data_IF_392793453961
#
_entry.id   IF_392793453961
#
_cell.length_a   1.000
_cell.length_b   1.000
_cell.length_c   1.000
_cell.angle_alpha   90.00
_cell.angle_beta   90.00
_cell.angle_gamma   90.00
#
_symmetry.space_group_name_H-M   'P 1'
#
loop_
_entity.id
_entity.type
_entity.pdbx_description
1 polymer ?
#
# COMPACT_ATOMS: atom_id res chain seq x y z
N UNK A 1 9.81 14.77 25.97
CA UNK A 1 8.82 14.51 24.79
C UNK A 1 8.79 15.06 23.73
N UNK A 2 8.81 14.32 22.34
CA UNK A 2 9.42 14.71 21.29
C UNK A 2 8.16 14.42 20.46
N UNK A 3 7.03 15.92 20.13
CA UNK A 3 5.64 15.96 19.58
C UNK A 3 5.68 15.81 18.10
N UNK A 4 5.55 14.71 17.78
CA UNK A 4 5.24 14.51 16.41
C UNK A 4 3.68 14.85 15.88
N UNK A 5 3.16 15.27 14.86
CA UNK A 5 1.81 15.53 13.81
C UNK A 5 2.14 14.58 12.75
N UNK A 6 1.22 13.39 12.93
CA UNK A 6 0.64 12.99 11.38
C UNK A 6 -0.27 13.05 10.55
N UNK A 7 0.28 13.65 9.68
CA UNK A 7 -1.07 14.24 8.66
C UNK A 7 -1.06 12.89 7.99
N UNK A 8 -2.69 12.44 7.85
CA UNK A 8 -3.08 11.15 6.89
C UNK A 8 -4.26 11.74 5.93
N UNK A 9 -4.10 11.24 4.41
CA UNK A 9 -5.49 11.44 4.19
C UNK A 9 -6.71 10.62 4.37
N UNK A 10 -6.74 9.15 5.37
CA UNK A 10 -7.76 8.55 5.71
C UNK A 10 -7.87 8.32 7.40
N UNK A 11 -8.69 8.02 7.74
CA UNK A 11 -8.59 7.31 9.02
C UNK A 11 -7.83 5.50 9.27
N UNK A 12 -7.68 5.10 10.19
CA UNK A 12 -7.39 3.89 10.30
C UNK A 12 -7.82 2.63 9.45
N UNK A 13 -9.01 3.13 9.33
CA UNK A 13 -9.48 2.23 8.56
C UNK A 13 -9.16 1.89 6.87
N UNK A 14 -8.33 3.25 6.28
CA UNK A 14 -7.57 3.33 4.93
C UNK A 14 -6.46 2.40 5.48
N UNK A 15 -6.28 1.35 4.72
CA UNK A 15 -5.07 0.74 4.31
C UNK A 15 -3.99 0.97 4.80
N UNK A 16 -3.90 1.83 3.56
CA UNK A 16 -2.36 2.59 3.33
C UNK A 16 -2.04 3.20 4.27
N UNK A 17 -2.91 4.01 5.33
CA UNK A 17 -2.23 4.62 6.79
C UNK A 17 -2.18 3.98 7.70
N UNK A 18 -3.06 3.11 7.77
CA UNK A 18 -3.25 1.82 8.44
C UNK A 18 -1.33 1.72 8.81
N UNK A 19 -1.25 0.69 7.76
CA UNK A 19 0.19 0.28 7.96
C UNK A 19 1.26 1.05 7.55
N UNK A 20 1.46 2.29 7.64
CA UNK A 20 2.03 3.18 7.25
C UNK A 20 2.30 3.83 8.43
N UNK A 21 1.61 4.16 9.10
CA UNK A 21 0.91 5.44 10.41
C UNK A 21 0.62 5.01 11.83
N UNK A 22 -0.29 4.28 11.37
CA UNK A 22 -1.56 4.04 12.72
C UNK A 22 -0.58 2.55 13.17
N UNK A 23 -0.39 1.97 12.63
CA UNK A 23 0.26 0.56 13.39
C UNK A 23 2.03 0.56 14.31
N UNK A 24 2.38 1.97 12.88
CA UNK A 24 3.50 2.11 14.19
C UNK A 24 3.42 3.15 15.69
N UNK A 25 2.31 3.53 15.55
CA UNK A 25 2.23 4.28 16.53
C UNK A 25 2.48 3.70 18.35
N UNK A 26 2.49 2.60 18.26
CA UNK A 26 2.93 1.96 19.79
C UNK A 26 4.36 1.98 20.09
N UNK A 27 5.06 1.08 19.23
CA UNK A 27 6.97 2.10 18.57
C UNK A 27 7.23 3.31 19.32
N UNK A 28 6.83 3.98 18.58
CA UNK A 28 6.68 5.65 18.76
C UNK A 28 6.67 6.59 20.09
N UNK A 29 5.67 5.74 20.49
CA UNK A 29 5.19 6.28 21.93
C UNK A 29 6.75 5.36 22.81
N UNK A 30 6.76 3.91 22.46
CA UNK A 30 8.08 3.61 23.51
C UNK A 30 9.30 4.22 23.01
N UNK A 31 9.43 4.87 21.83
CA UNK A 31 10.36 5.89 21.70
C UNK A 31 11.11 7.53 22.28
N UNK A 32 9.65 7.19 23.20
CA UNK A 32 9.55 9.01 23.89
C UNK A 32 8.39 10.29 22.77
N UNK A 33 7.85 9.38 21.63
CA UNK A 33 7.46 10.21 20.65
C UNK A 33 5.76 10.04 21.64
N UNK A 34 5.05 11.39 21.42
CA UNK A 34 3.98 12.00 21.81
C UNK A 34 3.71 12.57 20.42
N UNK A 35 2.84 11.41 20.05
CA UNK A 35 2.34 11.09 18.62
C UNK A 35 0.59 11.82 18.44
N UNK A 36 0.28 12.77 17.96
CA UNK A 36 -0.63 12.86 17.27
C UNK A 36 -1.15 12.69 15.33
N UNK A 37 -1.90 12.16 15.49
CA UNK A 37 -2.69 11.63 14.16
C UNK A 37 -3.90 12.45 13.77
N UNK A 38 -3.90 13.57 12.48
CA UNK A 38 -4.91 14.10 12.17
C UNK A 38 -5.29 13.50 10.82
N UNK A 39 -6.80 12.56 10.60
CA UNK A 39 -6.87 12.25 9.29
C UNK A 39 -7.51 13.15 8.12
N UNK A 40 -7.57 13.69 7.37
CA UNK A 40 -7.66 14.47 6.44
C UNK A 40 -9.67 14.02 6.29
N UNK A 41 -9.84 12.64 5.84
CA UNK A 41 -11.16 11.97 5.86
C UNK A 41 -12.19 11.51 7.82
N UNK A 42 -13.06 12.07 7.79
CA UNK A 42 -13.34 11.43 8.92
C UNK A 42 -14.27 10.32 9.06
N UNK A 43 -14.30 9.01 9.56
CA UNK A 43 -14.65 7.77 9.12
C UNK A 43 -16.01 7.65 8.39
N UNK A 44 -16.62 8.58 8.31
CA UNK A 44 -18.10 9.02 7.78
C UNK A 44 -17.83 9.50 6.31
N UNK A 45 -17.21 10.37 6.13
CA UNK A 45 -16.56 10.59 4.82
C UNK A 45 -15.91 9.56 3.89
N UNK A 46 -15.14 8.62 4.99
CA UNK A 46 -14.14 7.87 4.01
C UNK A 46 -14.97 6.85 4.09
N UNK A 47 -16.22 6.17 4.39
CA UNK A 47 -16.92 5.45 4.08
C UNK A 47 -17.99 6.00 2.92
N UNK A 48 -18.33 7.03 3.33
CA UNK A 48 -19.44 8.07 1.74
C UNK A 48 -18.22 7.70 0.68
N UNK A 49 -17.53 8.17 0.61
CA UNK A 49 -16.20 8.33 -0.74
C UNK A 49 -16.31 6.77 -1.42
N UNK A 50 -16.82 5.76 -0.33
CA UNK A 50 -16.34 4.00 -0.72
C UNK A 50 -17.90 3.80 -1.33
N UNK A 51 -18.66 4.68 -1.22
CA UNK A 51 -20.48 4.29 -1.78
C UNK A 51 -20.80 4.67 -3.15
N UNK A 52 -21.28 4.39 -3.80
CA UNK A 52 -21.65 5.17 -5.22
C UNK A 52 -22.89 6.39 -5.08
N UNK A 53 -22.64 7.20 -5.78
CA UNK A 53 -23.64 8.79 -5.41
C UNK A 53 -23.29 9.61 -4.43
N UNK A 54 -24.21 10.37 -3.95
CA UNK A 54 -24.18 11.25 -2.92
C UNK A 54 -23.46 12.01 -2.79
N UNK A 55 -23.14 13.05 -4.39
CA UNK A 55 -22.26 13.92 -4.80
C UNK A 55 -22.39 15.02 -3.74
N UNK A 56 -23.19 15.71 -3.43
CA UNK A 56 -23.39 16.77 -2.67
C UNK A 56 -23.17 16.93 -0.82
N UNK A 57 -23.19 15.22 -0.41
CA UNK A 57 -22.78 14.77 0.67
C UNK A 57 -21.10 14.79 0.18
N UNK A 58 -21.03 14.00 -0.31
CA UNK A 58 -19.26 14.25 -0.32
C UNK A 58 -19.06 15.63 -0.52
N UNK A 59 -19.17 16.21 -1.59
CA UNK A 59 -18.56 17.66 -1.70
C UNK A 59 -19.11 18.52 -0.56
N UNK A 60 -20.13 18.15 0.44
CA UNK A 60 -20.24 19.17 1.56
C UNK A 60 -19.56 18.28 2.68
N UNK A 61 -18.93 17.12 2.60
CA UNK A 61 -17.97 16.64 3.78
C UNK A 61 -16.74 17.17 3.43
N UNK A 62 -16.22 17.31 2.25
CA UNK A 62 -14.43 17.02 1.93
C UNK A 62 -14.89 18.70 1.90
N UNK A 63 -15.35 20.00 1.89
CA UNK A 63 -15.21 21.23 2.09
C UNK A 63 -14.57 21.56 3.63
N UNK A 64 -15.83 20.97 4.39
CA UNK A 64 -15.46 20.43 6.19
C UNK A 64 -14.63 20.37 6.08
N UNK A 65 -14.20 18.86 5.89
CA UNK A 65 -12.78 18.44 6.36
C UNK A 65 -11.43 18.99 6.02
N UNK A 66 -11.69 19.76 4.74
CA UNK A 66 -10.60 21.00 4.35
C UNK A 66 -10.40 22.27 4.89
N UNK A 67 -11.24 22.68 5.35
CA UNK A 67 -11.59 23.94 6.58
C UNK A 67 -10.76 23.17 7.71
N UNK A 68 -11.65 21.75 8.63
CA UNK A 68 -10.75 21.76 9.61
C UNK A 68 -9.19 21.28 9.00
N UNK A 69 -8.71 21.15 7.81
CA UNK A 69 -7.48 20.87 7.84
C UNK A 69 -6.64 22.22 7.65
N UNK A 70 -7.01 23.39 7.63
CA UNK A 70 -6.91 24.55 7.56
C UNK A 70 -6.48 25.02 8.84
N UNK A 71 -7.81 24.88 9.74
CA UNK A 71 -7.48 24.59 11.47
C UNK A 71 -6.08 24.03 12.12
N UNK A 72 -6.03 23.05 11.58
CA UNK A 72 -4.80 22.05 11.69
C UNK A 72 -3.62 23.30 11.69
N UNK A 73 -3.11 23.60 10.58
CA UNK A 73 -2.37 24.58 10.64
C UNK A 73 -1.74 25.38 11.62
N UNK A 74 -2.75 26.16 12.24
CA UNK A 74 -2.66 27.23 13.00
C UNK A 74 -1.82 26.10 14.58
N UNK A 75 -2.09 25.06 14.82
CA UNK A 75 -1.49 24.80 15.78
C UNK A 75 0.13 23.93 15.51
N UNK A 76 0.33 23.86 14.20
CA UNK A 76 1.42 23.03 14.04
C UNK A 76 2.91 23.71 14.88
N UNK A 77 3.26 25.03 14.79
CA UNK A 77 4.06 25.08 15.91
C UNK A 77 4.47 24.96 17.03
N UNK A 78 3.36 24.00 17.39
CA UNK A 78 3.58 22.97 18.96
C UNK A 78 4.35 21.81 18.37
N UNK A 79 4.41 22.00 17.45
CA UNK A 79 5.04 19.83 16.69
C UNK A 79 6.54 19.92 16.57
N UNK A 80 7.26 19.26 17.22
CA UNK A 80 8.87 19.38 16.87
C UNK A 80 9.17 18.89 15.53
N UNK A 81 7.96 18.04 14.99
CA UNK A 81 8.10 17.26 13.83
C UNK A 81 6.77 17.27 12.99
N UNK A 82 6.15 17.68 11.98
CA UNK A 82 5.26 16.82 10.78
C UNK A 82 5.71 16.20 10.08
N UNK A 83 4.67 14.83 9.98
CA UNK A 83 5.00 13.77 8.92
C UNK A 83 3.74 14.05 8.12
N UNK A 84 3.82 14.29 6.74
CA UNK A 84 3.02 14.04 5.58
C UNK A 84 3.04 12.45 4.95
N UNK A 85 1.57 11.60 4.64
CA UNK A 85 1.40 10.77 4.51
C UNK A 85 0.84 10.69 3.48
N UNK A 86 1.24 11.00 2.40
CA UNK A 86 0.76 10.83 0.87
C UNK A 86 0.36 12.13 0.11
N UNK A 87 -0.60 12.82 1.06
CA UNK A 87 -0.84 14.12 0.69
C UNK A 87 -1.69 14.84 2.09
N UNK A 88 -1.41 15.98 2.18
CA UNK A 88 -2.41 16.84 3.08
C UNK A 88 -3.94 16.89 2.61
N UNK A 89 -3.91 17.17 1.63
CA UNK A 89 -5.60 17.46 0.89
C UNK A 89 -5.53 16.82 -0.57
N UNK A 90 -6.84 15.88 -0.84
CA UNK A 90 -6.54 15.52 -2.25
C UNK A 90 -6.34 16.45 -3.56
N UNK A 91 -7.04 17.56 -3.31
CA UNK A 91 -6.67 18.58 -4.27
C UNK A 91 -5.78 19.29 -3.78
N UNK A 92 -5.25 20.44 -5.29
CA UNK A 92 -4.58 21.55 -5.16
C UNK A 92 -3.19 21.24 -4.84
N UNK A 93 -2.95 19.96 -5.24
CA UNK A 93 -1.27 19.75 -4.23
C UNK A 93 -0.72 20.77 -5.03
N UNK A 94 0.89 21.56 -4.54
CA UNK A 94 1.23 21.09 -3.70
C UNK A 94 1.04 22.59 -2.45
N UNK A 95 -0.31 23.39 -3.16
CA UNK A 95 -0.40 24.53 -2.84
C UNK A 95 -1.21 24.49 -0.74
N UNK A 96 -1.68 23.33 -0.51
CA UNK A 96 -1.56 22.92 0.91
C UNK A 96 -0.24 22.74 1.52
N UNK A 97 0.46 21.80 0.97
CA UNK A 97 1.37 21.74 1.40
C UNK A 97 2.33 22.76 1.61
N UNK A 98 2.72 23.37 0.91
CA UNK A 98 3.39 24.63 0.68
C UNK A 98 2.53 25.63 2.28
N UNK A 99 1.63 25.78 2.85
CA UNK A 99 1.17 26.16 3.91
C UNK A 99 1.83 25.28 5.05
N UNK A 100 2.04 24.07 5.32
CA UNK A 100 2.50 23.00 6.39
C UNK A 100 3.80 23.82 6.29
N UNK A 101 4.32 23.67 5.68
CA UNK A 101 6.18 24.38 5.06
C UNK A 101 6.14 25.54 5.37
N UNK A 102 5.45 26.45 5.39
CA UNK A 102 5.32 27.74 6.12
C UNK A 102 5.41 27.60 7.27
N UNK A 103 4.51 26.38 7.92
CA UNK A 103 4.52 26.58 9.86
C UNK A 103 5.52 25.82 10.29
N UNK A 104 5.74 24.96 9.77
CA UNK A 104 6.89 23.58 9.90
C UNK A 104 8.11 23.46 9.05
N UNK A 105 9.14 24.51 10.01
CA UNK A 105 10.28 24.00 9.02
C UNK A 105 10.77 22.76 8.64
N UNK A 106 10.43 21.48 9.64
CA UNK A 106 10.66 19.92 9.99
C UNK A 106 9.70 19.06 9.26
N UNK A 107 9.34 19.12 7.97
CA UNK A 107 8.36 17.98 7.30
C UNK A 107 9.23 16.77 6.85
N UNK A 108 8.39 15.65 7.24
CA UNK A 108 9.13 14.34 6.34
C UNK A 108 7.99 13.96 5.54
N UNK A 109 8.08 13.84 4.76
CA UNK A 109 7.29 13.20 3.11
C UNK A 109 7.25 11.56 3.17
N UNK A 110 6.04 10.89 3.51
CA UNK A 110 6.08 9.68 3.34
C UNK A 110 4.95 9.72 1.76
N UNK A 111 5.54 8.22 1.29
CA UNK A 111 4.28 7.83 0.41
C UNK A 111 5.03 6.36 -0.06
N UNK A 112 3.97 5.60 -0.66
CA UNK A 112 4.11 4.06 -0.76
C UNK A 112 3.69 4.05 -2.22
N UNK A 113 3.48 4.90 -2.87
CA UNK A 113 2.55 4.61 -3.86
C UNK A 113 2.75 6.00 -5.39
N UNK A 114 3.43 5.65 -6.66
CA UNK A 114 3.99 6.48 -7.74
C UNK A 114 2.72 7.30 -7.95
N UNK A 115 2.39 8.19 -6.50
CA UNK A 115 1.57 9.50 -6.66
C UNK A 115 2.33 10.76 -7.50
N UNK A 116 2.94 10.69 -8.18
CA UNK A 116 3.61 11.71 -9.24
C UNK A 116 3.16 10.83 -10.56
N UNK A 117 3.02 9.44 -10.95
CA UNK A 117 2.46 9.32 -12.44
C UNK A 117 1.13 9.37 -12.37
N UNK A 118 0.45 10.09 -12.82
CA UNK A 118 -0.84 10.33 -13.24
C UNK A 118 -1.66 8.90 -12.72
N UNK A 119 -2.87 8.88 -12.29
CA UNK A 119 -3.31 7.53 -12.74
C UNK A 119 -3.66 6.89 -14.04
N UNK A 120 -3.15 6.24 -14.39
CA UNK A 120 -3.17 5.88 -15.82
C UNK A 120 -4.58 5.49 -16.55
N UNK A 121 -5.25 5.20 -15.65
CA UNK A 121 -6.62 4.83 -16.02
C UNK A 121 -7.94 5.73 -15.60
N UNK A 122 -7.49 6.81 -15.59
CA UNK A 122 -8.71 8.05 -15.81
C UNK A 122 -10.00 7.74 -16.33
N UNK A 123 -10.14 6.82 -16.96
CA UNK A 123 -11.61 6.00 -17.60
C UNK A 123 -12.58 5.23 -16.09
N UNK A 124 -11.54 4.88 -15.46
CA UNK A 124 -11.88 3.78 -14.59
C UNK A 124 -12.83 4.83 -13.35
N UNK A 125 -11.96 6.25 -12.92
CA UNK A 125 -12.63 7.14 -12.10
C UNK A 125 -14.34 7.45 -12.23
N UNK A 126 -15.04 7.81 -11.80
CA UNK A 126 -16.36 7.62 -10.95
C UNK A 126 -16.83 9.55 -11.93
N UNK A 127 -15.27 10.00 -11.91
CA UNK A 127 -15.14 11.63 -11.81
C UNK A 127 -14.03 11.71 -12.54
N UNK A 128 -13.78 11.60 -14.00
CA UNK A 128 -12.02 12.04 -14.42
C UNK A 128 -11.54 13.47 -14.59
N UNK A 129 -12.90 14.86 -14.12
CA UNK A 129 -11.95 16.01 -14.27
C UNK A 129 -11.76 16.10 -13.19
N UNK A 130 -12.31 16.13 -11.64
CA UNK A 130 -11.61 15.90 -10.75
C UNK A 130 -10.68 15.70 -10.16
N UNK A 131 -9.77 14.26 -11.01
CA UNK A 131 -8.66 14.29 -11.33
C UNK A 131 -7.82 14.96 -11.59
N UNK A 132 -8.33 15.99 -12.65
CA UNK A 132 -7.42 17.30 -12.99
C UNK A 132 -7.30 17.92 -12.10
N UNK A 133 -7.87 17.96 -11.05
CA UNK A 133 -7.52 18.78 -9.93
C UNK A 133 -6.17 18.54 -9.00
N UNK A 134 -5.70 16.66 -8.91
CA UNK A 134 -4.85 16.44 -8.61
C UNK A 134 -3.40 16.92 -9.77
N UNK A 135 -3.33 17.68 -9.12
CA UNK A 135 -1.54 18.03 -9.49
C UNK A 135 -0.66 16.74 -9.25
N UNK A 136 -0.35 15.66 -9.43
CA UNK A 136 0.72 14.78 -9.45
C UNK A 136 2.32 15.28 -9.97
N UNK A 137 2.08 16.61 -10.71
CA UNK A 137 3.53 17.71 -10.82
C UNK A 137 3.46 18.42 -9.54
N UNK A 138 3.11 18.30 -8.87
CA UNK A 138 2.97 19.13 -7.20
C UNK A 138 4.09 18.02 -6.37
N UNK A 139 3.63 17.06 -6.70
CA UNK A 139 4.25 15.98 -5.69
C UNK A 139 6.02 15.98 -5.42
N UNK A 140 6.46 16.45 -6.75
CA UNK A 140 8.45 16.78 -6.58
C UNK A 140 8.23 17.80 -5.87
N UNK A 141 7.74 18.82 -5.39
CA UNK A 141 8.07 20.03 -4.86
C UNK A 141 7.99 19.83 -3.36
N UNK A 142 6.95 19.22 -2.92
CA UNK A 142 6.42 18.60 -1.99
C UNK A 142 7.88 17.47 -1.08
N UNK A 143 8.79 16.78 -2.26
CA UNK A 143 9.52 16.15 -2.24
C UNK A 143 10.84 17.03 -1.42
N UNK A 144 11.01 17.79 -2.92
CA UNK A 144 12.35 18.71 -2.76
C UNK A 144 12.24 19.72 -1.50
N UNK A 145 10.99 20.28 -1.11
CA UNK A 145 10.68 21.22 0.21
C UNK A 145 11.24 19.93 1.66
N UNK A 146 10.64 18.86 1.63
CA UNK A 146 10.81 18.17 2.56
C UNK A 146 12.05 18.16 3.19
N UNK A 147 12.23 18.38 4.77
CA UNK A 147 13.08 17.67 5.21
C UNK A 147 14.13 16.06 4.94
N UNK A 148 12.80 15.54 5.09
CA UNK A 148 13.59 14.11 4.72
C UNK A 148 12.25 13.63 3.99
N UNK A 149 12.18 12.36 3.04
CA UNK A 149 10.88 11.85 2.33
C UNK A 149 11.42 10.27 3.01
N UNK A 150 10.54 9.71 3.57
CA UNK A 150 10.38 7.88 3.56
C UNK A 150 9.67 7.81 2.07
N UNK A 151 10.05 6.78 1.65
CA UNK A 151 9.90 5.76 0.77
C UNK A 151 9.26 4.52 0.80
N UNK A 152 8.01 4.27 0.09
CA UNK A 152 8.10 2.88 0.39
C UNK A 152 8.62 1.50 -0.35
N UNK A 153 9.24 2.08 -1.56
CA UNK A 153 10.49 1.09 -1.86
C UNK A 153 11.63 1.49 -2.39
N UNK A 154 12.39 1.10 -3.10
CA UNK A 154 13.98 1.13 -4.19
C UNK A 154 13.27 2.11 -4.93
N UNK A 155 12.13 1.57 -5.97
CA UNK A 155 11.78 2.21 -7.13
C UNK A 155 11.48 3.75 -6.95
N UNK A 156 10.18 3.92 -5.77
CA UNK A 156 9.98 5.42 -4.98
C UNK A 156 11.08 6.40 -4.79
N UNK A 157 12.05 5.39 -3.78
CA UNK A 157 13.59 6.19 -3.00
C UNK A 157 13.65 6.80 -4.71
N UNK A 158 14.19 5.90 -5.62
CA UNK A 158 15.14 6.33 -6.87
C UNK A 158 14.21 7.53 -7.35
N UNK A 159 12.90 7.53 -7.61
CA UNK A 159 12.48 9.05 -7.92
C UNK A 159 12.58 10.08 -6.92
N UNK A 160 12.67 9.79 -5.89
CA UNK A 160 12.54 11.19 -4.68
C UNK A 160 13.91 11.52 -4.81
N UNK A 161 15.07 10.68 -4.63
CA UNK A 161 16.39 11.33 -5.01
C UNK A 161 16.78 12.07 -6.22
N UNK A 162 16.04 12.39 -6.69
CA UNK A 162 15.76 13.56 -7.99
C UNK A 162 15.75 14.72 -7.37
N UNK A 163 14.92 14.73 -6.49
CA UNK A 163 14.85 16.28 -5.66
C UNK A 163 14.87 15.85 -4.45
N UNK A 164 15.53 15.22 -3.60
CA UNK A 164 15.92 15.56 -2.18
C UNK A 164 17.18 14.67 -2.15
N UNK A 165 17.85 15.02 -1.20
CA UNK A 165 18.99 14.22 -1.06
C UNK A 165 18.67 13.24 0.27
N UNK A 166 17.81 13.25 0.69
CA UNK A 166 17.88 13.02 2.51
C UNK A 166 16.33 11.83 1.90
N UNK A 167 16.82 10.95 1.78
CA UNK A 167 15.61 9.83 1.16
C UNK A 167 15.97 8.64 2.19
N UNK A 168 14.93 7.87 2.93
CA UNK A 168 14.92 7.03 3.57
C UNK A 168 14.51 5.66 2.76
N UNK A 169 14.58 4.86 2.42
CA UNK A 169 13.40 3.54 2.19
C UNK A 169 12.74 2.64 3.45
N UNK A 170 11.13 2.43 3.68
CA UNK A 170 10.59 2.29 4.66
C UNK A 170 9.64 1.62 4.09
N UNK A 171 9.72 0.28 3.88
CA UNK A 171 8.66 -0.33 3.27
C UNK A 171 7.23 -0.31 3.49
N UNK A 172 5.91 -0.88 3.24
CA UNK A 172 4.89 -1.65 3.88
C UNK A 172 5.09 -2.62 4.61
N UNK A 173 4.78 -2.65 5.62
CA UNK A 173 4.69 -3.85 6.39
C UNK A 173 3.76 -4.08 7.09
N UNK A 174 3.76 -5.60 8.08
CA UNK A 174 2.94 -6.22 8.70
C UNK A 174 3.06 -6.67 10.08
N UNK A 175 2.28 -6.44 10.74
CA UNK A 175 2.75 -6.78 12.31
C UNK A 175 1.79 -8.48 12.62
N UNK A 176 3.44 -9.03 12.66
CA UNK A 176 3.26 -10.92 13.20
C UNK A 176 2.36 -10.63 14.20
N UNK A 177 2.09 -10.38 14.85
CA UNK A 177 1.03 -10.65 16.07
C UNK A 177 -0.16 -10.32 15.96
N UNK A 178 -0.51 -10.20 14.51
CA UNK A 178 -1.77 -9.88 13.82
C UNK A 178 -1.91 -11.03 12.90
N UNK A 179 -0.36 -10.89 11.95
CA UNK A 179 -0.58 -12.15 11.01
C UNK A 179 0.03 -13.13 11.15
N UNK A 180 -0.28 -13.80 12.57
CA UNK A 180 0.31 -15.39 13.02
C UNK A 180 0.07 -16.00 11.67
N UNK A 181 1.42 -17.20 11.49
CA UNK A 181 1.76 -18.11 10.87
C UNK A 181 0.90 -19.50 10.96
N UNK A 182 -0.17 -19.84 9.92
CA UNK A 182 -1.16 -20.41 9.84
C UNK A 182 0.00 -21.55 9.38
N UNK A 183 0.61 -23.06 9.16
CA UNK A 183 0.86 -24.04 8.65
C UNK A 183 -0.31 -24.40 8.11
N UNK A 184 -0.49 -25.09 6.75
CA UNK A 184 -1.24 -25.38 6.20
C UNK A 184 -1.15 -27.00 6.36
N UNK A 185 -2.37 -27.61 6.41
CA UNK A 185 -2.10 -29.34 6.35
C UNK A 185 -3.35 -29.13 5.32
N UNK A 186 -2.66 -29.99 4.57
CA UNK A 186 -4.22 -30.05 3.62
C UNK A 186 -5.24 -31.16 3.94
N UNK A 187 -6.88 -30.50 3.93
CA UNK A 187 -7.25 -31.68 4.46
C UNK A 187 -7.86 -32.48 2.38
N UNK A 188 -7.16 -33.96 3.01
CA UNK A 188 -7.44 -34.66 1.38
C UNK A 188 -8.61 -34.42 0.72
N UNK A 189 -9.11 -34.36 -0.37
CA UNK A 189 -9.97 -33.69 -1.28
C UNK A 189 -11.01 -32.92 -1.52
N UNK A 190 -10.55 -31.54 -0.43
CA UNK A 190 -10.54 -30.03 -0.40
C UNK A 190 -10.07 -29.65 -2.38
N UNK A 191 -10.54 -28.63 -2.39
CA UNK A 191 -10.29 -27.86 -3.42
C UNK A 191 -9.63 -26.93 -3.31
N UNK A 192 -8.54 -27.21 -3.42
CA UNK A 192 -6.86 -25.58 -3.86
C UNK A 192 -7.71 -24.51 -3.91
N UNK A 193 -7.90 -23.52 -2.90
CA UNK A 193 -8.47 -22.35 -3.19
C UNK A 193 -6.90 -21.35 -3.19
N UNK A 194 -7.60 -20.48 -4.33
CA UNK A 194 -6.48 -19.15 -5.12
C UNK A 194 -7.28 -18.34 -4.81
N UNK A 195 -6.49 -17.37 -4.23
CA UNK A 195 -6.88 -16.23 -3.28
C UNK A 195 -6.51 -14.84 -3.93
N UNK A 196 -7.32 -13.14 -4.72
CA UNK A 196 -6.58 -12.29 -4.25
C UNK A 196 -7.31 -11.13 -3.44
N UNK A 197 -6.71 -10.51 -2.79
CA UNK A 197 -6.42 -9.58 -1.60
C UNK A 197 -6.57 -8.48 -2.41
N UNK A 198 -7.59 -7.06 -2.52
CA UNK A 198 -7.48 -6.30 -2.81
C UNK A 198 -8.96 -5.03 -2.82
N UNK A 199 -8.34 -4.24 -3.40
CA UNK A 199 -9.69 -2.87 -3.84
C UNK A 199 -10.05 -3.05 -4.96
N UNK A 200 -11.51 -1.97 -4.97
CA UNK A 200 -11.87 -1.77 -6.31
C UNK A 200 -11.08 -1.15 -7.41
N UNK A 201 -10.10 -0.44 -6.71
CA UNK A 201 -9.23 0.29 -7.55
C UNK A 201 -8.08 -0.56 -8.37
N UNK A 202 -7.98 -1.95 -7.48
CA UNK A 202 -7.11 -2.90 -8.54
C UNK A 202 -7.32 -4.16 -8.77
N UNK A 203 -9.12 -4.60 -8.41
CA UNK A 203 -9.71 -5.39 -9.24
C UNK A 203 -9.66 -5.92 -10.90
N UNK A 204 -9.44 -4.54 -11.77
CA UNK A 204 -8.91 -4.71 -12.73
C UNK A 204 -7.94 -5.64 -13.25
N UNK A 205 -6.93 -5.49 -11.97
CA UNK A 205 -5.87 -6.22 -12.68
C UNK A 205 -5.99 -7.85 -12.53
N UNK A 206 -7.00 -8.25 -12.07
CA UNK A 206 -7.42 -9.65 -12.53
C UNK A 206 -7.46 -9.75 -13.82
N UNK A 207 -7.58 -9.05 -14.93
CA UNK A 207 -7.81 -9.08 -16.11
C UNK A 207 -6.19 -10.08 -16.95
N UNK A 208 -5.17 -9.76 -15.69
CA UNK A 208 -4.11 -10.39 -16.29
C UNK A 208 -3.95 -11.83 -16.15
N UNK A 209 -4.97 -12.51 -15.28
CA UNK A 209 -4.52 -13.31 -14.46
C UNK A 209 -6.47 -14.79 -15.10
N UNK A 210 -7.00 -13.92 -15.52
CA UNK A 210 -8.19 -14.41 -15.72
C UNK A 210 -8.47 -15.39 -17.03
N UNK A 211 -7.85 -15.72 -17.80
CA UNK A 211 -7.61 -16.44 -19.03
C UNK A 211 -6.97 -17.65 -17.99
N UNK A 212 -5.83 -17.47 -17.72
CA UNK A 212 -5.10 -18.87 -17.01
C UNK A 212 -6.36 -19.20 -16.31
N UNK A 213 -7.22 -18.50 -15.34
CA UNK A 213 -7.89 -19.19 -14.18
C UNK A 213 -9.09 -20.26 -14.78
N UNK A 214 -9.46 -19.61 -15.76
CA UNK A 214 -10.04 -20.53 -16.95
C UNK A 214 -9.41 -22.13 -17.47
N UNK A 215 -7.92 -21.45 -17.75
CA UNK A 215 -7.23 -23.27 -18.20
C UNK A 215 -7.58 -24.13 -16.71
N UNK A 216 -6.78 -23.54 -15.70
CA UNK A 216 -6.81 -23.81 -14.82
C UNK A 216 -7.99 -24.46 -14.58
N UNK A 217 -9.27 -24.00 -14.29
CA UNK A 217 -11.23 -24.98 -14.06
C UNK A 217 -10.97 -25.85 -15.41
N UNK A 218 -10.64 -25.82 -16.11
CA UNK A 218 -10.59 -26.72 -17.58
C UNK A 218 -9.40 -28.16 -17.23
N UNK A 219 -8.46 -28.04 -16.55
CA UNK A 219 -7.42 -29.01 -16.25
C UNK A 219 -7.77 -29.74 -14.43
N UNK A 220 -8.36 -29.10 -14.09
CA UNK A 220 -8.57 -29.29 -12.70
C UNK A 220 -10.54 -29.91 -11.96
N UNK A 221 -11.25 -28.90 -12.94
CA UNK A 221 -12.67 -29.18 -12.39
C UNK A 221 -12.93 -28.76 -10.69
N UNK A 222 -13.59 -29.51 -10.49
CA UNK A 222 -13.54 -29.03 -8.97
C UNK A 222 -13.00 -29.19 -7.93
N UNK A 223 -11.24 -29.22 -8.33
CA UNK A 223 -10.16 -29.68 -7.25
C UNK A 223 -9.65 -28.04 -7.39
N UNK A 224 -10.09 -26.62 -7.66
CA UNK A 224 -9.50 -25.52 -7.80
C UNK A 224 -11.01 -24.40 -7.46
N UNK A 225 -10.68 -23.49 -6.77
CA UNK A 225 -11.64 -22.52 -6.36
C UNK A 225 -10.81 -21.25 -6.43
N UNK A 226 -11.19 -20.28 -6.81
CA UNK A 226 -10.70 -18.97 -6.56
C UNK A 226 -11.75 -17.64 -5.35
N UNK A 227 -10.97 -16.79 -4.59
CA UNK A 227 -11.72 -16.05 -3.99
C UNK A 227 -11.07 -14.64 -4.19
N UNK A 228 -12.04 -14.09 -4.59
CA UNK A 228 -11.40 -12.28 -4.65
C UNK A 228 -12.38 -11.66 -3.33
N UNK A 229 -11.13 -11.18 -2.74
CA UNK A 229 -11.46 -10.29 -1.67
C UNK A 229 -11.05 -8.81 -1.62
N UNK A 230 -12.47 -8.44 -1.33
CA UNK A 230 -12.53 -7.08 -1.22
C UNK A 230 -13.38 -6.29 -1.87
N UNK A 231 -13.48 -6.62 -3.20
CA UNK A 231 -14.49 -5.77 -4.38
C UNK A 231 -15.98 -6.48 -4.40
N UNK A 232 -16.44 -6.14 -3.76
CA UNK A 232 -17.49 -6.97 -3.57
C UNK A 232 -18.54 -7.08 -5.13
N UNK A 233 -18.23 -5.87 -5.63
CA UNK A 233 -19.31 -5.36 -6.52
C UNK A 233 -18.17 -6.28 -8.00
N UNK A 234 -17.23 -6.81 -7.94
CA UNK A 234 -16.78 -7.74 -9.05
C UNK A 234 -17.41 -8.66 -9.57
N UNK A 235 -17.05 -8.72 -10.85
CA UNK A 235 -17.99 -9.88 -11.81
C UNK A 235 -17.17 -10.56 -12.15
N UNK A 236 -17.02 -11.75 -12.13
CA UNK A 236 -16.35 -12.80 -12.71
C UNK A 236 -16.95 -13.80 -13.71
N UNK A 237 -16.56 -14.01 -14.82
CA UNK A 237 -16.45 -14.89 -15.83
C UNK A 237 -15.88 -16.16 -15.51
N UNK A 238 -14.98 -16.74 -14.51
CA UNK A 238 -14.19 -17.76 -14.42
C UNK A 238 -15.29 -18.32 -12.98
N UNK A 239 -15.58 -19.78 -13.86
CA UNK A 239 -16.35 -20.65 -12.42
C UNK A 239 -15.60 -20.77 -11.52
N UNK A 240 -15.89 -21.39 -10.56
CA UNK A 240 -15.37 -21.87 -9.39
C UNK A 240 -14.93 -20.39 -8.43
N UNK A 241 -15.60 -19.46 -8.55
CA UNK A 241 -15.33 -17.95 -8.11
C UNK A 241 -16.70 -17.47 -6.87
N UNK A 242 -16.18 -17.43 -5.66
CA UNK A 242 -16.16 -16.68 -4.77
C UNK A 242 -15.69 -15.36 -4.66
N UNK A 243 -16.74 -14.55 -4.61
CA UNK A 243 -16.59 -13.09 -4.17
C UNK A 243 -16.68 -12.77 -2.64
N UNK A 244 -15.96 -12.13 -2.01
CA UNK A 244 -16.21 -11.79 -0.97
C UNK A 244 -15.97 -10.15 -0.39
N UNK A 245 -17.33 -9.49 0.19
CA UNK A 245 -17.10 -8.18 -0.04
C UNK A 245 -16.08 -7.38 1.00
N UNK A 246 -15.56 -6.57 1.11
CA UNK A 246 -14.54 -5.59 2.25
C UNK A 246 -15.19 -5.78 3.90
N UNK A 247 -14.17 -7.03 4.69
CA UNK A 247 -14.70 -7.01 6.23
C UNK A 247 -13.38 -6.34 6.67
N UNK A 248 -13.07 -5.19 7.08
CA UNK A 248 -11.43 -5.48 7.86
C UNK A 248 -11.78 -6.50 9.40
N UNK A 249 -13.28 -7.06 9.45
CA UNK A 249 -13.06 -7.90 10.81
C UNK A 249 -13.02 -9.29 10.44
N UNK A 250 -13.00 -9.64 9.02
CA UNK A 250 -13.25 -10.95 8.53
C UNK A 250 -11.46 -11.34 7.86
N UNK A 251 -10.77 -9.85 7.30
CA UNK A 251 -9.54 -10.07 6.49
C UNK A 251 -8.90 -11.12 7.04
N UNK A 252 -8.14 -11.32 8.12
CA UNK A 252 -7.23 -12.30 8.48
C UNK A 252 -8.54 -13.95 8.54
N UNK A 253 -9.37 -14.25 9.20
CA UNK A 253 -9.81 -15.14 8.76
C UNK A 253 -10.29 -15.65 7.30
N UNK A 254 -10.63 -14.77 6.28
CA UNK A 254 -10.74 -15.54 5.33
C UNK A 254 -9.53 -15.70 4.46
N UNK A 255 -8.41 -14.33 4.63
CA UNK A 255 -7.07 -14.62 4.22
C UNK A 255 -6.50 -16.45 4.60
N UNK A 256 -7.04 -16.12 6.12
CA UNK A 256 -6.52 -17.93 6.40
C UNK A 256 -7.59 -19.43 5.50
N UNK A 257 -8.45 -19.05 4.88
CA UNK A 257 -9.15 -20.03 3.88
C UNK A 257 -8.36 -20.10 2.65
N UNK A 258 -6.59 -19.49 2.15
CA UNK A 258 -6.47 -18.96 0.84
C UNK A 258 -5.12 -20.03 0.70
N UNK A 259 -5.24 -21.08 -0.35
CA UNK A 259 -3.72 -21.66 -0.46
C UNK A 259 -2.65 -21.50 -1.18
N UNK A 260 -3.31 -20.63 -2.04
CA UNK A 260 -2.02 -19.73 -3.42
C UNK A 260 -2.93 -18.35 -3.09
N UNK A 261 -2.03 -17.66 -2.76
CA UNK A 261 -1.95 -16.21 -3.12
C UNK A 261 -1.88 -15.33 -4.75
N UNK A 262 -2.42 -14.77 -5.35
CA UNK A 262 -2.67 -14.47 -6.73
C UNK A 262 -1.99 -12.27 -6.21
N UNK A 263 -0.97 -11.93 -6.65
CA UNK A 263 -0.95 -10.36 -6.89
C UNK A 263 -0.69 -10.52 -8.30
N UNK A 264 -1.62 -10.56 -9.34
CA UNK A 264 -1.43 -9.86 -10.99
C UNK A 264 -1.17 -7.94 -10.99
N UNK A 265 -0.28 -7.87 -11.97
CA UNK A 265 0.01 -6.76 -11.82
C UNK A 265 0.17 -6.17 -13.34
N UNK A 266 -0.29 -5.36 -14.11
CA UNK A 266 0.50 -4.69 -15.38
C UNK A 266 1.68 -4.59 -15.51
N UNK A 267 2.61 -4.26 -16.28
CA UNK A 267 3.87 -3.42 -15.97
C UNK A 267 3.94 -2.44 -16.76
N UNK A 268 3.74 -1.10 -15.72
CA UNK A 268 3.12 0.45 -16.12
C UNK A 268 3.73 1.29 -14.93
N UNK A 269 3.97 2.61 -15.43
CA UNK A 269 4.98 3.07 -14.75
C UNK A 269 4.11 3.27 -13.35
N UNK A 270 2.99 3.46 -12.52
CA UNK A 270 2.00 3.02 -11.90
C UNK A 270 2.50 2.09 -10.94
N UNK A 271 2.52 1.04 -11.46
CA UNK A 271 2.30 -0.39 -10.83
C UNK A 271 4.33 -0.63 -10.25
N UNK A 272 4.98 -0.08 -11.29
CA UNK A 272 6.37 -0.42 -10.77
C UNK A 272 6.41 0.51 -9.54
N UNK A 273 5.38 1.78 -8.78
CA UNK A 273 5.57 2.18 -7.64
C UNK A 273 5.12 1.49 -6.38
N UNK A 274 4.23 0.47 -6.97
CA UNK A 274 3.34 -0.56 -6.11
C UNK A 274 4.32 -1.38 -4.81
N UNK A 275 3.77 -0.97 -3.80
CA UNK A 275 5.30 -1.78 -2.65
C UNK A 275 5.23 -3.50 -2.37
N UNK A 276 3.80 -3.95 -2.78
CA UNK A 276 3.93 -5.65 -3.34
C UNK A 276 2.94 -6.12 -1.74
N UNK A 277 1.97 -5.25 -0.97
CA UNK A 277 1.53 -5.57 0.28
C UNK A 277 1.12 -6.46 -0.11
N UNK A 278 0.02 -7.17 -0.65
CA UNK A 278 -0.76 -8.34 -0.67
C UNK A 278 0.06 -9.31 -0.75
N UNK A 279 1.22 -9.32 -1.43
CA UNK A 279 1.90 -10.43 -1.38
C UNK A 279 2.84 -10.62 -0.13
N UNK A 280 3.36 -9.23 0.61
CA UNK A 280 3.59 -9.27 1.84
C UNK A 280 2.46 -10.06 2.94
N UNK A 281 1.36 -9.78 2.92
CA UNK A 281 -0.19 -10.57 3.36
C UNK A 281 0.25 -11.84 3.67
N UNK A 282 0.16 -12.12 2.11
CA UNK A 282 -0.01 -13.52 1.92
C UNK A 282 1.52 -14.23 2.94
N UNK A 283 2.82 -14.14 2.37
CA UNK A 283 3.50 -14.43 3.14
C UNK A 283 4.03 -14.35 4.52
N UNK A 284 3.71 -13.37 5.39
CA UNK A 284 3.61 -13.80 6.51
C UNK A 284 2.64 -14.56 6.61
N UNK A 285 1.71 -15.08 6.47
CA UNK A 285 0.17 -16.45 6.52
C UNK A 285 0.97 -17.61 6.38
N UNK A 286 2.30 -17.30 5.60
CA UNK A 286 2.38 -19.06 5.28
C UNK A 286 1.83 -19.10 3.97
N UNK A 287 1.00 -18.31 3.28
CA UNK A 287 0.64 -18.45 1.82
C UNK A 287 1.64 -18.74 0.73
N UNK A 288 1.59 -19.59 -0.12
CA UNK A 288 2.58 -19.52 -1.28
C UNK A 288 2.30 -17.81 -2.07
N UNK A 289 2.96 -17.47 -2.79
CA UNK A 289 2.26 -16.02 -3.82
C UNK A 289 2.95 -16.46 -4.63
N UNK A 290 2.20 -16.04 -5.95
CA UNK A 290 2.25 -15.82 -7.34
C UNK A 290 2.42 -14.59 -7.48
N UNK A 291 3.50 -14.27 -8.46
CA UNK A 291 2.97 -12.51 -8.47
C UNK A 291 3.28 -12.13 -10.24
N UNK A 292 2.93 -10.68 -10.50
CA UNK A 292 3.74 -10.46 -11.74
C UNK A 292 5.16 -9.50 -11.56
N UNK A 293 6.28 -9.72 -11.88
CA UNK A 293 7.60 -9.19 -11.70
C UNK A 293 7.45 -7.93 -11.85
N UNK A 294 6.55 -7.05 -11.04
CA UNK A 294 6.87 -5.90 -11.50
C UNK A 294 7.22 -4.89 -10.16
N UNK A 295 8.14 -4.15 -10.31
CA UNK A 295 8.92 -3.16 -9.09
C UNK A 295 8.76 -4.11 -8.14
N UNK A 296 8.22 -3.79 -6.76
CA UNK A 296 8.95 -4.34 -4.90
C UNK A 296 8.11 -5.81 -5.18
N UNK A 297 7.09 -6.25 -6.45
CA UNK A 297 6.89 -7.39 -6.50
C UNK A 297 8.09 -8.40 -6.68
N UNK A 298 9.06 -7.84 -7.80
CA UNK A 298 10.31 -8.71 -7.96
C UNK A 298 11.17 -8.59 -7.09
N UNK A 299 11.43 -7.75 -6.38
CA UNK A 299 12.31 -7.58 -5.07
C UNK A 299 11.98 -8.32 -3.93
N UNK A 300 10.67 -8.73 -3.77
CA UNK A 300 10.05 -9.45 -2.37
C UNK A 300 9.95 -10.68 -2.83
N UNK A 301 10.02 -11.25 -4.17
CA UNK A 301 9.59 -13.00 -4.42
C UNK A 301 10.62 -12.81 -5.24
N UNK A 302 11.28 -14.11 -4.54
CA UNK A 302 12.67 -14.75 -5.62
C UNK A 302 12.01 -15.98 -5.61
N UNK A 303 11.93 -16.30 -7.23
CA UNK A 303 11.27 -17.12 -7.98
C UNK A 303 11.99 -18.72 -8.06
N UNK A 304 10.90 -19.63 -7.42
CA UNK A 304 11.31 -20.45 -7.01
C UNK A 304 11.84 -20.93 -5.78
N UNK A 305 12.46 -20.09 -4.85
CA UNK A 305 13.09 -19.73 -3.66
C UNK A 305 11.63 -19.59 -2.60
N UNK A 306 11.36 -18.63 -2.61
CA UNK A 306 10.31 -18.46 -1.32
C UNK A 306 8.99 -17.58 -2.16
N UNK A 307 8.31 -18.08 -3.49
CA UNK A 307 7.11 -17.80 -4.57
C UNK A 307 7.81 -17.98 -5.62
N UNK A 308 6.44 -17.48 -6.73
CA UNK A 308 6.83 -17.57 -8.33
C UNK A 308 6.49 -16.41 -8.62
N UNK A 309 7.60 -16.68 -9.83
CA UNK A 309 6.68 -15.25 -10.76
C UNK A 309 6.28 -15.66 -12.18
N UNK A 310 4.98 -14.67 -12.78
CA UNK A 310 4.08 -14.88 -13.78
C UNK A 310 4.01 -13.54 -14.42
N UNK A 311 4.93 -13.16 -15.24
CA UNK A 311 4.77 -12.31 -16.78
C UNK A 311 3.90 -12.23 -17.23
N UNK A 312 3.02 -13.56 -17.84
CA UNK A 312 2.21 -13.66 -18.93
C UNK A 312 0.93 -14.91 -18.73
N UNK A 313 0.26 -15.36 -19.68
CA UNK A 313 -1.10 -15.77 -18.92
C UNK A 313 -0.24 -17.24 -18.76
N UNK A 314 0.65 -18.24 -20.05
CA UNK A 314 0.97 -19.16 -20.01
C UNK A 314 1.99 -19.27 -18.99
N UNK A 315 2.64 -18.52 -18.05
CA UNK A 315 3.55 -18.52 -17.02
C UNK A 315 2.42 -18.63 -15.71
N UNK A 316 1.67 -17.85 -15.93
CA UNK A 316 0.43 -17.78 -14.57
C UNK A 316 -0.27 -19.53 -14.77
N UNK A 317 -0.57 -19.70 -15.94
CA UNK A 317 -1.09 -21.68 -15.75
C UNK A 317 0.06 -22.46 -15.48
N UNK A 318 1.34 -22.30 -15.24
CA UNK A 318 2.06 -23.23 -15.16
C UNK A 318 2.37 -22.92 -13.80
N UNK A 319 2.91 -21.89 -12.97
CA UNK A 319 3.47 -21.50 -11.80
C UNK A 319 1.92 -22.06 -11.06
N UNK A 320 0.58 -21.53 -10.81
CA UNK A 320 -0.34 -21.92 -10.29
C UNK A 320 -0.71 -23.47 -10.11
N UNK A 321 -0.61 -24.29 -11.53
CA UNK A 321 -0.80 -25.77 -12.14
C UNK A 321 0.27 -26.31 -11.18
N UNK A 322 1.47 -25.85 -11.02
CA UNK A 322 2.64 -26.45 -10.71
C UNK A 322 2.60 -26.41 -8.69
N UNK A 323 2.13 -25.35 -8.07
CA UNK A 323 1.10 -25.10 -6.87
C UNK A 323 0.33 -25.59 -6.51
N UNK A 324 -0.73 -26.18 -7.53
CA UNK A 324 -1.75 -27.06 -6.91
C UNK A 324 -1.84 -28.40 -7.09
N UNK A 325 -0.40 -28.89 -8.24
CA UNK A 325 -0.20 -30.22 -7.78
C UNK A 325 0.74 -30.88 -6.63
N UNK A 326 1.89 -29.42 -6.11
CA UNK A 326 2.73 -29.82 -5.28
C UNK A 326 2.83 -28.95 -3.92
N UNK A 327 2.56 -30.17 -3.26
CA UNK A 327 2.02 -29.65 -1.93
C UNK A 327 3.75 -29.38 -1.16
N UNK A 328 4.36 -30.02 -1.58
CA UNK A 328 5.71 -30.06 -0.50
C UNK A 328 6.49 -28.86 -1.64
N UNK A 329 6.12 -28.24 -2.57
CA UNK A 329 6.74 -27.35 -2.71
C UNK A 329 5.58 -26.18 -2.11
N UNK A 330 4.46 -26.04 -2.09
CA UNK A 330 3.90 -24.86 -1.07
C UNK A 330 4.13 -24.97 0.46
N UNK A 331 4.42 -25.88 0.87
CA UNK A 331 4.96 -25.94 2.24
C UNK A 331 6.70 -25.20 2.22
N UNK A 332 7.46 -25.14 1.42
CA UNK A 332 8.48 -24.89 0.80
C UNK A 332 8.70 -23.48 1.13
N UNK A 333 7.58 -23.14 -0.20
CA UNK A 333 7.28 -21.48 -0.39
C UNK A 333 6.68 -20.69 1.12
N UNK A 334 5.69 -21.73 1.83
CA UNK A 334 5.46 -21.19 3.21
C UNK A 334 6.46 -20.72 4.17
N UNK A 335 7.18 -21.50 4.47
CA UNK A 335 8.28 -21.06 5.26
C UNK A 335 9.37 -20.33 5.05
N UNK A 336 9.24 -20.39 3.84
CA UNK A 336 10.59 -19.41 2.62
C UNK A 336 10.19 -18.23 3.02
N UNK A 337 8.64 -18.10 2.83
CA UNK A 337 8.19 -16.55 2.51
C UNK A 337 7.61 -16.14 3.78
N UNK A 338 7.47 -16.88 4.65
CA UNK A 338 7.25 -16.31 6.44
C UNK A 338 8.26 -15.70 6.55
N UNK A 339 9.72 -16.95 6.17
CA UNK A 339 11.02 -15.99 7.02
C UNK A 339 11.51 -14.69 6.28
N UNK A 340 11.09 -14.29 5.26
CA UNK A 340 11.66 -13.34 4.06
C UNK A 340 10.55 -12.03 4.77
N UNK A 341 9.61 -11.99 5.23
CA UNK A 341 8.80 -10.74 5.73
C UNK A 341 9.28 -11.04 7.41
N UNK A 342 9.28 -12.26 8.03
CA UNK A 342 9.96 -11.81 9.70
C UNK A 342 11.20 -11.30 9.72
N UNK A 343 12.08 -11.07 8.53
CA UNK A 343 13.40 -10.74 8.51
C UNK A 343 13.20 -9.00 8.11
N UNK A 344 12.30 -8.55 6.90
CA UNK A 344 12.45 -7.41 6.03
C UNK A 344 11.23 -6.76 6.09
N UNK A 345 9.99 -7.27 6.55
CA UNK A 345 8.74 -6.89 5.86
C UNK A 345 7.79 -6.77 7.47
N UNK A 346 8.26 -6.95 8.25
CA UNK A 346 7.39 -6.94 9.55
C UNK A 346 7.38 -6.09 10.51
N UNK A 347 6.39 -5.42 11.33
CA UNK A 347 6.72 -4.00 11.81
C UNK A 347 7.27 -4.01 13.43
N UNK A 348 7.41 -5.52 13.71
CA UNK A 348 8.76 -5.54 14.89
C UNK A 348 10.13 -5.45 14.15
N UNK A 349 10.48 -5.86 13.10
CA UNK A 349 12.14 -5.05 12.63
C UNK A 349 11.92 -3.63 11.94
N UNK A 350 10.61 -3.25 11.79
CA UNK A 350 10.90 -1.73 10.99
C UNK A 350 10.19 -0.81 11.80
N UNK A 351 9.31 -0.82 13.24
CA UNK A 351 8.94 -0.22 14.45
C UNK A 351 9.88 0.44 14.97
N UNK A 352 11.04 0.16 15.48
CA UNK A 352 12.45 0.17 16.44
C UNK A 352 12.93 1.22 15.10
N UNK A 353 13.17 0.68 13.99
CA UNK A 353 13.92 1.60 13.17
C UNK A 353 13.47 2.75 11.96
N UNK A 354 12.08 2.99 12.12
CA UNK A 354 11.18 4.35 12.22
C UNK A 354 11.46 4.99 13.04
N UNK A 355 11.03 4.82 14.06
CA UNK A 355 11.04 5.38 15.72
C UNK A 355 12.67 6.20 15.50
N UNK A 356 14.06 5.65 15.30
CA UNK A 356 15.12 5.70 15.25
C UNK A 356 15.59 6.50 14.19
N UNK A 357 15.21 6.29 13.13
CA UNK A 357 15.16 7.58 12.18
C UNK A 357 14.34 8.92 12.05
N UNK A 358 12.92 8.69 12.91
CA UNK A 358 12.71 10.21 13.10
C UNK A 358 13.30 10.62 14.10
N UNK A 359 14.01 9.98 14.82
CA UNK A 359 14.83 10.29 16.26
C UNK A 359 15.98 11.77 15.30
N UNK A 360 16.60 10.96 14.89
CA UNK A 360 17.58 11.33 14.32
C UNK A 360 17.27 12.28 13.38
N UNK A 361 16.08 12.43 12.59
CA UNK A 361 15.81 13.78 11.81
C UNK A 361 15.11 15.26 12.82
N UNK A 362 14.95 14.46 13.94
CA UNK A 362 14.63 15.81 15.14
C UNK A 362 16.07 16.47 15.78
N UNK A 363 16.80 15.40 15.94
CA UNK A 363 18.44 16.29 16.51
C UNK A 363 19.01 16.60 15.33
N UNK A 364 18.97 16.32 14.05
CA UNK A 364 19.39 17.24 12.69
C UNK A 364 19.32 18.93 12.99
N UNK A 365 20.39 19.64 12.49
CA UNK A 365 19.94 20.82 12.28
C UNK A 365 18.94 20.49 11.22
N UNK A 366 18.20 21.58 11.32
CA UNK A 366 17.03 21.59 9.76
C UNK A 366 17.53 23.10 9.15
N UNK A 367 18.13 22.38 8.30
CA UNK A 367 18.58 22.72 6.60
C UNK A 367 17.38 23.12 6.51
N UNK A 368 16.81 24.24 5.78
CA UNK A 368 15.77 24.54 5.01
C UNK A 368 16.73 24.06 3.98
N UNK A 369 16.16 23.18 3.36
CA UNK A 369 16.96 22.97 1.67
C UNK A 369 16.60 23.96 0.69
N UNK A 370 17.29 24.34 -0.23
CA UNK A 370 17.28 25.50 -0.98
C UNK A 370 16.88 24.75 -2.02
N UNK A 371 15.34 25.39 -3.18
CA UNK A 371 14.98 24.91 -3.64
C UNK A 371 16.52 24.68 -5.08
N UNK A 372 16.68 23.66 -5.31
CA UNK A 372 17.60 22.71 -6.65
C UNK A 372 16.28 23.57 -7.90
N UNK A 373 17.23 25.10 -8.42
CA UNK A 373 16.84 25.28 -10.07
C UNK A 373 17.30 23.60 -10.94
N UNK A 374 16.23 23.04 -11.53
CA UNK A 374 16.60 22.13 -12.23
C UNK A 374 16.72 22.70 -13.32
N UNK A 375 18.31 23.14 -14.00
CA UNK A 375 18.61 23.66 -14.90
C UNK A 375 18.18 22.97 -16.02
N UNK A 376 16.78 23.61 -16.92
CA UNK A 376 16.15 22.71 -18.60
C UNK A 376 17.32 22.76 -19.52
N UNK A 377 17.96 21.39 -19.14
CA UNK A 377 18.53 20.91 -20.46
C UNK A 377 17.36 20.59 -21.55
N UNK A 378 17.89 21.86 -22.83
CA UNK A 378 16.74 21.53 -23.77
C UNK A 378 17.06 20.22 -24.55
#
# INVERSE_FOLDING_TARGET
MKRLLCLTPNPVEGACDRHRVYEFLPYLQRAGFETTVRPMATPTLYRALQARGRIATKAAHTSFCGLRRLWDLTSMHRYDMVMINREVFPFFTPVMETLVFWRQPRVVFSFDDAIYEGHEDVSQLTHPWLYRLKHSAGVKQVIGRSSHVIAGSNHLAAYARQYNNNVSVVPTVVDLDQYTYLPRKPKAGTAINIGWWGSRSTSPYLSVVNGAFKKLVAMHGNRVQFTIWGDGEYRSDVPNTRIVPFSLAAELEELGKVDIGVMPMPDTRWTRGKCAFKAIQYMARGIPAVVSPVGMSAELVEDGVNGLWAGNEQAWVSALDRLIRDQALRERFSIAGRRTVEQNYSLQVWGPRLAALLDHIIEEPCAVAAPRTVSASS
#
